data_IF_340946689637
#
_entry.id   IF_340946689637
#
_cell.length_a   1.000
_cell.length_b   1.000
_cell.length_c   1.000
_cell.angle_alpha   90.00
_cell.angle_beta   90.00
_cell.angle_gamma   90.00
#
_symmetry.space_group_name_H-M   'P 1'
#
loop_
_entity.id
_entity.type
_entity.pdbx_description
1 polymer ?
#
# COMPACT_ATOMS: atom_id res chain seq x y z
N UNK A 1 15.93 4.50 -0.75
CA UNK A 1 13.85 4.62 -0.94
C UNK A 1 14.28 5.40 -2.13
N UNK A 2 13.42 4.90 -2.98
CA UNK A 2 12.89 5.44 -3.99
C UNK A 2 11.45 6.59 -3.40
N UNK A 3 11.87 7.34 -3.63
CA UNK A 3 9.96 9.01 -2.93
C UNK A 3 9.23 8.88 -4.09
N UNK A 4 9.72 8.89 -5.59
CA UNK A 4 8.75 9.13 -6.76
C UNK A 4 8.02 8.13 -6.82
N UNK A 5 7.14 7.42 -6.28
CA UNK A 5 6.65 6.35 -6.49
C UNK A 5 5.34 6.53 -7.32
N UNK A 6 4.45 7.21 -7.26
CA UNK A 6 3.30 7.31 -7.88
C UNK A 6 3.25 7.59 -9.28
N UNK A 7 4.71 8.38 -9.85
CA UNK A 7 4.68 8.81 -11.31
C UNK A 7 5.55 7.68 -11.58
N UNK A 8 6.23 6.77 -11.07
CA UNK A 8 6.60 5.25 -10.98
C UNK A 8 5.67 4.19 -11.53
N UNK A 9 4.22 4.79 -10.46
CA UNK A 9 2.99 3.79 -11.07
C UNK A 9 3.19 4.21 -12.40
N UNK A 10 2.89 5.40 -12.56
CA UNK A 10 1.77 6.26 -13.83
C UNK A 10 2.70 5.40 -15.02
N UNK A 11 4.21 5.43 -15.10
CA UNK A 11 5.13 5.17 -16.55
C UNK A 11 4.49 3.92 -16.20
N UNK A 12 4.68 3.13 -15.14
CA UNK A 12 4.78 1.94 -15.76
C UNK A 12 3.89 0.76 -15.24
N UNK A 13 2.72 1.25 -14.69
CA UNK A 13 1.39 0.13 -14.46
C UNK A 13 1.39 -0.80 -15.20
N UNK A 14 1.42 -0.61 -16.82
CA UNK A 14 0.87 -1.73 -18.07
C UNK A 14 2.36 -2.93 -17.47
N UNK A 15 3.05 -2.92 -16.91
CA UNK A 15 4.17 -3.79 -16.20
C UNK A 15 3.82 -4.68 -14.80
N UNK A 16 3.00 -4.04 -14.13
CA UNK A 16 2.63 -4.24 -12.64
C UNK A 16 1.30 -4.85 -12.84
N UNK A 17 1.55 -6.14 -12.31
CA UNK A 17 0.36 -7.22 -12.12
C UNK A 17 -0.20 -7.49 -11.06
N UNK A 18 0.30 -7.14 -9.99
CA UNK A 18 0.09 -7.27 -8.43
C UNK A 18 1.35 -6.20 -7.95
N UNK A 19 0.56 -5.78 -6.44
CA UNK A 19 1.15 -4.86 -5.96
C UNK A 19 0.95 -5.38 -4.17
N UNK A 20 1.91 -5.14 -3.49
CA UNK A 20 1.92 -5.72 -2.29
C UNK A 20 2.53 -4.39 -1.48
N UNK A 21 1.81 -3.98 0.25
CA UNK A 21 1.86 -2.83 1.00
C UNK A 21 2.33 -3.36 2.42
N UNK A 22 3.39 -2.74 2.96
CA UNK A 22 3.79 -2.61 4.00
C UNK A 22 4.40 -1.07 4.72
N UNK A 23 3.82 -1.03 6.04
CA UNK A 23 4.52 0.17 6.14
C UNK A 23 5.73 0.38 6.39
N UNK A 24 6.74 1.38 6.29
CA UNK A 24 8.28 1.28 6.00
C UNK A 24 8.65 2.93 7.21
N UNK A 25 9.77 2.41 7.89
CA UNK A 25 11.14 1.25 7.72
C UNK A 25 9.95 0.30 8.67
N UNK A 26 10.22 -0.99 8.66
CA UNK A 26 10.13 -1.76 9.42
C UNK A 26 8.94 -2.89 9.06
N UNK A 27 8.35 -2.69 7.85
CA UNK A 27 7.70 -3.31 7.32
C UNK A 27 6.43 -4.20 8.13
N UNK A 28 6.37 -2.91 8.96
CA UNK A 28 4.85 -2.78 9.33
C UNK A 28 3.32 -2.57 9.25
N UNK A 29 2.44 -2.17 9.73
CA UNK A 29 1.10 -1.60 9.43
C UNK A 29 1.54 -0.39 8.51
N UNK A 30 0.87 0.11 7.99
CA UNK A 30 0.37 0.76 6.90
C UNK A 30 0.05 2.31 7.18
N UNK A 31 0.17 2.74 8.70
CA UNK A 31 -0.64 4.08 9.37
C UNK A 31 -0.16 5.38 8.57
N UNK A 32 -0.46 6.37 9.43
CA UNK A 32 0.26 7.27 9.77
C UNK A 32 1.24 7.81 10.54
N UNK A 33 1.67 6.67 11.10
CA UNK A 33 3.62 6.97 11.81
C UNK A 33 4.14 6.32 10.51
N UNK A 34 4.29 6.45 9.70
CA UNK A 34 5.30 5.51 8.68
C UNK A 34 5.62 7.21 7.44
N UNK A 35 6.56 6.73 6.80
CA UNK A 35 7.29 7.59 5.57
C UNK A 35 5.85 7.46 4.28
N UNK A 36 5.07 6.72 3.88
CA UNK A 36 4.49 6.48 3.17
C UNK A 36 3.30 6.61 3.25
N UNK A 37 2.17 7.57 2.21
CA UNK A 37 1.11 7.75 2.15
C UNK A 37 0.14 7.05 1.04
N UNK A 38 -0.09 5.79 1.87
CA UNK A 38 -0.77 5.18 1.17
C UNK A 38 -2.14 4.98 0.83
N UNK A 39 -3.26 6.02 1.55
CA UNK A 39 -4.06 6.37 0.64
C UNK A 39 -4.21 7.17 -0.90
N UNK A 40 -2.87 8.33 -1.20
CA UNK A 40 -2.81 9.10 -2.29
C UNK A 40 -1.95 7.69 -3.17
N UNK A 41 -1.28 6.54 -2.39
CA UNK A 41 -0.94 5.56 -3.72
C UNK A 41 -1.51 4.82 -3.94
N UNK A 42 -2.56 4.57 -3.02
CA UNK A 42 -3.77 3.64 -3.50
C UNK A 42 -4.68 4.41 -4.71
N UNK A 43 -4.97 5.81 -4.92
CA UNK A 43 -5.58 6.41 -5.77
C UNK A 43 -4.46 6.18 -6.70
N UNK A 44 -3.54 6.34 -7.37
CA UNK A 44 -2.67 6.34 -7.97
C UNK A 44 -2.67 4.97 -8.83
N UNK A 45 -2.75 4.02 -7.94
CA UNK A 45 -3.00 2.30 -8.47
C UNK A 45 -4.56 2.47 -9.34
N UNK A 46 -5.50 2.86 -8.41
CA UNK A 46 -6.98 2.85 -9.27
C UNK A 46 -7.06 3.82 -10.29
N UNK A 47 -6.35 4.63 -10.42
CA UNK A 47 -6.39 5.56 -11.45
C UNK A 47 -5.71 5.08 -12.70
N UNK A 48 -4.98 4.35 -12.41
CA UNK A 48 -4.66 3.41 -13.83
C UNK A 48 -5.48 2.41 -14.41
N UNK A 49 -6.78 1.98 -13.85
CA UNK A 49 -7.75 0.98 -14.30
C UNK A 49 -6.76 -0.22 -13.82
N UNK A 50 -6.00 -0.42 -12.89
CA UNK A 50 -5.75 -1.67 -12.22
C UNK A 50 -7.07 -2.37 -11.88
N UNK A 51 -7.65 -3.22 -12.36
CA UNK A 51 -8.07 -4.59 -12.22
C UNK A 51 -7.32 -5.93 -11.08
N UNK A 52 -6.29 -5.56 -10.54
CA UNK A 52 -6.00 -7.09 -10.24
C UNK A 52 -5.95 -6.39 -8.67
N UNK A 53 -5.04 -7.84 -8.35
CA UNK A 53 -5.08 -7.41 -6.48
C UNK A 53 -3.63 -6.60 -6.07
N UNK A 54 -4.50 -6.04 -4.81
CA UNK A 54 -3.44 -5.51 -3.97
C UNK A 54 -3.42 -6.20 -2.44
N UNK A 55 -2.14 -6.84 -2.24
CA UNK A 55 -1.94 -7.86 -1.17
C UNK A 55 -1.46 -7.05 0.21
N UNK A 56 -1.88 -7.14 1.27
CA UNK A 56 -1.52 -6.82 2.32
C UNK A 56 -0.16 -7.60 3.29
N UNK A 57 0.66 -7.52 2.66
CA UNK A 57 2.15 -8.01 2.94
C UNK A 57 3.13 -7.60 3.96
N UNK A 58 2.61 -7.45 5.18
CA UNK A 58 2.97 -6.81 6.61
C UNK A 58 3.55 -8.02 7.90
N UNK A 59 4.22 -7.39 8.80
CA UNK A 59 4.51 -8.45 9.53
C UNK A 59 3.42 -7.35 10.96
N UNK A 60 2.21 -7.75 11.64
CA UNK A 60 1.89 -6.57 12.53
C UNK A 60 2.40 -6.16 13.63
N UNK A 61 2.82 -5.62 14.32
CA UNK A 61 3.48 -5.12 15.26
C UNK A 61 2.68 -5.20 16.62
N UNK A 62 1.53 -4.86 15.93
CA UNK A 62 0.29 -4.42 17.24
C UNK A 62 0.08 -6.12 18.07
N UNK A 63 -0.54 -6.07 19.18
CA UNK A 63 -0.75 -7.14 19.97
C UNK A 63 -2.05 -7.87 19.07
N UNK A 64 -3.24 -6.64 18.14
CA UNK A 64 -4.22 -7.39 17.62
C UNK A 64 -3.71 -7.51 16.11
N UNK A 65 -3.25 -9.09 15.80
CA UNK A 65 -2.69 -8.69 14.20
C UNK A 65 -4.36 -8.93 13.27
N UNK A 66 -5.18 -9.19 13.40
CA UNK A 66 -6.08 -8.82 12.62
C UNK A 66 -7.13 -7.44 13.16
N UNK A 67 -7.04 -7.00 14.02
CA UNK A 67 -7.55 -5.21 13.42
C UNK A 67 -6.25 -4.49 12.95
N UNK A 68 -5.32 -5.04 12.92
CA UNK A 68 -3.83 -4.26 11.70
C UNK A 68 -4.35 -4.41 10.18
N UNK A 69 -5.03 -5.88 10.06
CA UNK A 69 -5.32 -6.34 8.80
C UNK A 69 -6.36 -5.60 8.25
N UNK A 70 -7.15 -5.56 9.08
CA UNK A 70 -8.53 -4.65 9.10
C UNK A 70 -8.56 -2.92 8.71
N UNK A 71 -7.43 -2.34 9.65
CA UNK A 71 -7.55 -1.02 9.00
C UNK A 71 -6.38 -0.91 7.91
N UNK A 72 -5.66 -2.24 7.51
CA UNK A 72 -4.72 -1.92 6.27
C UNK A 72 -5.74 -2.13 5.28
N UNK A 73 -6.71 -2.99 5.58
CA UNK A 73 -7.70 -2.98 4.20
C UNK A 73 -8.51 -1.64 4.01
N UNK A 74 -9.22 -1.19 5.34
CA UNK A 74 -10.06 0.48 5.12
C UNK A 74 -8.95 1.10 4.63
N UNK A 75 -7.71 1.55 5.06
CA UNK A 75 -6.56 2.45 4.21
C UNK A 75 -6.29 2.87 2.53
N UNK A 76 -6.54 1.30 2.27
CA UNK A 76 -6.36 1.31 1.05
C UNK A 76 -8.01 0.81 0.23
N UNK A 77 -9.05 1.28 0.92
CA UNK A 77 -10.04 1.17 0.37
C UNK A 77 -10.80 2.70 -0.48
N UNK A 78 -10.44 3.05 -1.72
CA UNK A 78 -10.25 4.88 -1.87
C UNK A 78 -11.30 4.83 -3.24
#
# INVERSE_FOLDING_TARGET
MEGDIIATIGRHHACFKHYHTAGVPGRHEIGDQQELHYPAICRAIRDTGFEGYLAQEFMPAAPDPINSLREAIRLGDV
#
